data_IF_939327266017
#
_entry.id   IF_939327266017
#
_cell.length_a   1.000
_cell.length_b   1.000
_cell.length_c   1.000
_cell.angle_alpha   90.00
_cell.angle_beta   90.00
_cell.angle_gamma   90.00
#
_symmetry.space_group_name_H-M   'P 1'
#
loop_
_entity.id
_entity.type
_entity.pdbx_description
1 polymer ?
#
# COMPACT_ATOMS: atom_id res chain seq x y z
N UNK A 1 14.35 -0.38 15.71
CA UNK A 1 14.26 -2.20 15.18
C UNK A 1 12.40 -1.93 15.41
N UNK A 2 11.76 -1.13 13.92
CA UNK A 2 10.41 -1.16 14.56
C UNK A 2 9.97 -2.59 13.99
N UNK A 3 9.33 -2.56 14.81
CA UNK A 3 8.66 -4.46 14.92
C UNK A 3 6.98 -4.52 14.05
N UNK A 4 7.04 -4.73 13.37
CA UNK A 4 5.78 -4.66 12.20
C UNK A 4 4.61 -5.53 13.01
N UNK A 5 3.28 -5.11 13.43
CA UNK A 5 2.68 -6.33 13.86
C UNK A 5 2.35 -7.54 13.20
N UNK A 6 1.99 -8.47 13.72
CA UNK A 6 1.56 -9.87 12.92
C UNK A 6 0.57 -9.53 11.75
N UNK A 7 -0.12 -8.43 11.72
CA UNK A 7 -1.33 -8.09 10.65
C UNK A 7 -0.88 -6.50 9.49
N UNK A 8 0.64 -6.39 10.31
CA UNK A 8 0.98 -5.22 9.26
C UNK A 8 1.66 -5.99 8.05
N UNK A 9 1.66 -5.60 6.82
CA UNK A 9 2.74 -5.57 5.41
C UNK A 9 3.43 -4.12 4.98
N UNK A 10 3.88 -4.74 4.19
CA UNK A 10 4.72 -3.48 3.64
C UNK A 10 3.48 -3.09 1.98
N UNK A 11 3.34 -1.86 2.14
CA UNK A 11 2.83 -1.46 1.08
C UNK A 11 2.73 -2.50 -0.76
N UNK A 12 4.35 -2.36 -0.39
CA UNK A 12 5.15 -3.12 -1.42
C UNK A 12 4.49 -4.42 -1.77
N UNK A 13 4.32 -5.00 -0.72
CA UNK A 13 3.97 -6.95 -0.28
C UNK A 13 2.30 -6.99 -1.15
N UNK A 14 1.65 -5.59 -1.35
CA UNK A 14 0.03 -5.98 -2.01
C UNK A 14 0.23 -5.89 -3.61
N UNK A 15 -0.51 -7.15 -3.61
CA UNK A 15 -0.94 -7.60 -5.62
C UNK A 15 -2.26 -6.71 -6.05
N UNK A 16 -1.79 -6.46 -7.10
CA UNK A 16 -3.08 -5.42 -8.19
C UNK A 16 -4.61 -6.17 -7.74
N UNK A 17 -5.05 -5.55 -7.09
CA UNK A 17 -6.64 -5.91 -7.00
C UNK A 17 -6.35 -6.38 -5.23
N UNK A 18 -5.45 -5.80 -4.87
CA UNK A 18 -5.87 -5.63 -2.97
C UNK A 18 -6.28 -4.47 -2.43
N UNK A 19 -7.07 -4.46 -1.63
CA UNK A 19 -7.44 -3.36 -0.70
C UNK A 19 -6.63 -3.26 0.59
N UNK A 20 -6.29 -2.43 0.84
CA UNK A 20 -5.72 -1.87 2.48
C UNK A 20 -5.68 -0.82 3.38
N UNK A 21 -5.52 -0.88 4.12
CA UNK A 21 -5.49 0.29 4.88
C UNK A 21 -3.74 0.88 5.31
N UNK A 22 -4.07 2.05 5.29
CA UNK A 22 -2.88 2.89 5.60
C UNK A 22 -2.37 3.16 7.29
N UNK A 23 -1.43 2.23 7.93
CA UNK A 23 -1.17 2.26 9.63
C UNK A 23 -0.35 2.85 9.76
N UNK A 24 0.79 3.21 8.87
CA UNK A 24 1.52 3.99 9.69
C UNK A 24 3.07 4.23 8.29
N UNK A 25 3.77 5.37 8.81
CA UNK A 25 4.42 5.57 7.38
C UNK A 25 5.60 5.20 8.06
N UNK A 26 6.85 4.63 8.06
CA UNK A 26 7.95 4.24 8.36
C UNK A 26 8.94 5.32 8.95
N UNK A 27 9.40 5.50 9.82
CA UNK A 27 10.12 6.40 9.98
C UNK A 27 11.55 7.39 9.23
N UNK A 28 11.85 6.05 8.38
CA UNK A 28 12.56 5.98 7.36
C UNK A 28 12.35 7.02 5.98
N UNK A 29 11.26 6.94 5.63
CA UNK A 29 9.90 7.58 4.98
C UNK A 29 9.91 9.36 5.66
N UNK A 30 10.26 9.46 6.94
CA UNK A 30 10.66 10.53 7.69
C UNK A 30 11.31 11.46 7.67
N UNK A 31 12.68 10.48 7.50
CA UNK A 31 13.94 11.07 7.92
C UNK A 31 14.95 11.04 6.59
N UNK A 32 14.62 10.57 5.04
CA UNK A 32 15.12 10.12 3.99
C UNK A 32 14.95 11.31 3.34
N UNK A 33 13.29 11.62 3.19
CA UNK A 33 12.79 12.55 2.34
C UNK A 33 11.95 13.61 3.36
N UNK A 34 12.01 14.36 3.77
CA UNK A 34 11.46 15.51 4.62
C UNK A 34 10.15 16.11 3.25
N UNK A 35 10.52 16.45 2.09
CA UNK A 35 9.52 16.25 1.02
C UNK A 35 8.63 15.03 0.70
N UNK A 36 9.28 14.09 0.77
CA UNK A 36 8.03 13.28 0.27
C UNK A 36 6.85 12.85 1.53
N UNK A 37 7.13 13.08 2.63
CA UNK A 37 6.02 13.42 3.87
C UNK A 37 5.35 14.12 3.19
N UNK A 38 5.37 15.20 3.42
CA UNK A 38 4.86 16.82 2.87
C UNK A 38 3.81 16.13 1.57
N UNK A 39 4.66 15.47 0.71
CA UNK A 39 4.06 14.76 -0.87
C UNK A 39 3.01 14.13 -0.30
N UNK A 40 3.27 13.31 0.68
CA UNK A 40 1.80 11.66 0.82
C UNK A 40 1.42 12.80 1.73
N UNK A 41 0.96 13.88 2.38
CA UNK A 41 0.26 14.34 3.52
C UNK A 41 -0.39 15.20 2.21
N UNK A 42 -0.16 15.65 1.96
CA UNK A 42 -0.98 16.97 0.47
C UNK A 42 -1.87 15.83 -0.42
N UNK A 43 -1.05 14.74 -0.69
CA UNK A 43 -1.94 13.98 -1.67
C UNK A 43 -3.14 13.27 -1.11
N UNK A 44 -3.00 13.18 0.89
CA UNK A 44 -4.21 12.81 1.27
C UNK A 44 -3.42 11.01 1.79
N UNK A 45 -2.50 11.00 1.48
CA UNK A 45 -2.39 9.89 2.25
C UNK A 45 -1.59 9.48 3.54
N UNK A 46 -2.41 9.47 4.30
CA UNK A 46 -2.22 9.57 6.01
C UNK A 46 -2.79 8.07 6.17
N UNK A 47 -2.18 7.89 7.69
CA UNK A 47 -2.64 6.45 8.30
C UNK A 47 -4.13 7.20 8.22
N UNK A 48 -4.73 5.63 8.47
CA UNK A 48 -6.59 5.34 8.13
C UNK A 48 -6.98 5.73 6.87
N UNK A 49 -6.26 5.84 5.87
CA UNK A 49 -6.34 6.37 4.56
C UNK A 49 -6.41 4.70 4.06
N UNK A 50 -7.44 4.37 3.15
CA UNK A 50 -7.94 3.12 2.40
C UNK A 50 -7.80 3.19 0.92
N UNK A 51 -6.81 2.41 0.77
CA UNK A 51 -6.31 2.22 -1.09
C UNK A 51 -6.73 0.93 -1.78
N UNK A 52 -6.65 0.99 -2.72
CA UNK A 52 -6.69 -0.48 -3.64
C UNK A 52 -5.61 -0.09 -4.48
N UNK A 53 -5.10 -1.37 -4.48
CA UNK A 53 -3.54 -1.15 -5.62
C UNK A 53 -4.23 -1.66 -7.24
N UNK A 54 -4.55 -0.88 -7.64
CA UNK A 54 -4.91 -0.47 -9.16
C UNK A 54 -3.35 -1.65 -10.12
N UNK A 55 -2.33 -1.56 -10.28
CA UNK A 55 -0.93 -1.59 -10.69
C UNK A 55 0.19 -1.72 -10.09
N UNK A 56 0.43 -3.13 -10.51
CA UNK A 56 1.92 -3.03 -9.87
C UNK A 56 2.80 -3.58 -11.05
N UNK A 57 4.23 -2.30 -11.60
CA UNK A 57 4.81 -2.48 -12.60
C UNK A 57 5.96 -3.31 -11.82
N UNK A 58 6.65 -4.39 -12.12
CA UNK A 58 8.01 -4.76 -11.75
C UNK A 58 8.79 -4.37 -12.73
N UNK A 59 8.93 -3.65 -13.60
CA UNK A 59 10.58 -3.89 -14.34
C UNK A 59 10.49 -2.24 -13.87
N UNK A 60 9.35 -0.89 -13.96
CA UNK A 60 9.74 0.20 -13.93
C UNK A 60 9.62 0.76 -11.99
N UNK A 61 9.62 -0.70 -11.54
CA UNK A 61 9.55 -0.76 -10.08
C UNK A 61 7.93 0.26 -9.20
N UNK A 62 7.48 0.43 -9.99
CA UNK A 62 6.53 1.64 -9.55
C UNK A 62 5.02 0.77 -9.39
N UNK A 63 4.48 1.40 -8.46
CA UNK A 63 2.61 0.74 -8.07
C UNK A 63 2.12 1.62 -8.21
N UNK A 64 0.83 1.61 -9.22
CA UNK A 64 -0.35 2.29 -9.02
C UNK A 64 -1.73 2.14 -8.34
N UNK A 65 -1.59 3.13 -7.03
CA UNK A 65 -2.89 2.56 -6.42
C UNK A 65 -3.82 3.49 -6.37
N UNK A 66 -4.97 3.26 -6.12
CA UNK A 66 -6.32 4.15 -6.26
C UNK A 66 -6.54 4.42 -3.79
N UNK A 67 -6.33 5.79 -3.82
CA UNK A 67 -6.65 6.47 -2.69
C UNK A 67 -7.91 7.31 -3.03
N UNK A 68 -7.68 8.48 -2.31
CA UNK A 68 -8.84 9.87 -2.76
C UNK A 68 -8.62 10.05 -4.48
N UNK A 69 -7.28 9.51 -4.85
CA UNK A 69 -6.98 10.15 -6.43
C UNK A 69 -6.64 8.50 -6.93
N UNK A 70 -5.83 8.60 -7.68
CA UNK A 70 -4.54 7.89 -8.39
C UNK A 70 -3.47 8.18 -8.05
N UNK A 71 -2.82 7.55 -7.39
CA UNK A 71 -1.52 8.02 -7.47
C UNK A 71 -0.41 6.45 -7.79
N UNK A 72 0.61 6.63 -8.75
CA UNK A 72 1.51 6.19 -8.74
C UNK A 72 2.88 6.59 -7.90
N UNK A 73 3.25 5.85 -6.86
CA UNK A 73 4.22 5.29 -6.30
C UNK A 73 5.41 4.65 -6.56
N UNK A 74 7.02 5.00 -6.53
CA UNK A 74 7.36 3.83 -6.41
C UNK A 74 7.91 2.74 -5.46
N UNK A 75 8.22 1.63 -5.97
CA UNK A 75 8.11 0.51 -4.60
C UNK A 75 9.27 0.41 -3.71
N UNK A 76 10.40 1.21 -3.51
CA UNK A 76 10.90 1.84 -2.22
C UNK A 76 10.08 2.40 -1.47
N UNK A 77 9.47 3.95 -2.21
CA UNK A 77 8.34 4.72 -0.99
C UNK A 77 7.37 3.56 -0.85
N UNK A 78 6.69 2.33 -1.49
CA UNK A 78 5.88 1.79 -0.88
C UNK A 78 6.17 0.53 -0.08
N UNK A 79 7.96 0.40 -0.47
CA UNK A 79 7.91 -0.58 1.17
C UNK A 79 8.27 0.47 2.40
N UNK A 80 8.11 1.64 2.17
CA UNK A 80 8.43 2.57 3.64
C UNK A 80 6.97 2.48 4.06
N UNK A 81 6.35 2.38 3.73
CA UNK A 81 4.95 2.47 3.75
C UNK A 81 3.84 1.32 4.57
N UNK A 82 3.32 0.95 5.84
CA UNK A 82 2.96 -0.26 6.81
C UNK A 82 1.27 0.14 6.38
N UNK A 83 0.93 -0.95 5.84
CA UNK A 83 -0.83 -1.39 5.78
C UNK A 83 -0.81 -2.78 6.20
N UNK A 84 -2.33 -2.31 6.93
CA UNK A 84 -2.89 -3.80 6.84
C UNK A 84 -4.11 -3.66 5.88
N UNK A 85 -3.64 -5.09 5.06
CA UNK A 85 -4.57 -5.66 4.35
C UNK A 85 -6.24 -6.01 4.33
N UNK A 86 -7.20 -5.39 3.90
CA UNK A 86 -8.39 -5.31 3.74
C UNK A 86 -8.94 -6.93 3.59
N UNK A 87 -8.91 -7.93 4.17
CA UNK A 87 -9.00 -9.09 3.82
C UNK A 87 -10.23 -8.89 2.67
N UNK A 88 -10.03 -9.15 1.20
CA UNK A 88 -11.29 -9.18 0.36
C UNK A 88 -11.75 -10.75 1.02
N UNK A 89 -13.24 -10.28 0.73
CA UNK A 89 -13.95 -11.98 0.90
C UNK A 89 -13.52 -12.40 -0.68
N UNK A 90 -12.92 -13.68 -0.52
CA UNK A 90 -12.15 -14.19 -2.29
C UNK A 90 -13.95 -14.09 -2.69
N UNK A 91 -14.10 -13.68 -3.99
CA UNK A 91 -15.37 -14.19 -5.20
C UNK A 91 -15.15 -15.47 -4.60
N UNK A 92 -16.07 -16.29 -4.81
CA UNK A 92 -16.21 -18.10 -4.57
C UNK A 92 -15.40 -18.75 -5.71
N UNK A 93 -14.86 -19.45 -5.07
CA UNK A 93 -14.53 -20.71 -5.94
C UNK A 93 -15.24 -21.61 -5.97
N UNK A 94 -16.09 -21.49 -7.05
CA UNK A 94 -16.77 -21.94 -7.65
C UNK A 94 -16.69 -23.70 -7.84
N UNK A 95 -17.63 -24.49 -7.09
CA UNK A 95 -17.04 -25.75 -7.23
C UNK A 95 -17.47 -26.25 -8.50
N UNK A 96 -16.71 -26.75 -9.36
CA UNK A 96 -16.90 -27.17 -10.52
C UNK A 96 -17.67 -28.75 -10.28
N UNK A 97 -19.00 -28.50 -11.40
CA UNK A 97 -20.27 -29.40 -11.67
C UNK A 97 -19.14 -30.81 -12.20
N UNK A 98 -19.77 -31.86 -11.56
CA UNK A 98 -19.31 -33.03 -11.78
C UNK A 98 -19.08 -33.63 -12.93
#
# INVERSE_FOLDING_TARGET
YSTMRANELRLSALKPGETATITRISEVAQREAPPLLQYLHDRGLKPGTRITVQEVDEIGRTMQLQAARLLTLSNETASKLSVVRLARRRPGRVPAPR
#
